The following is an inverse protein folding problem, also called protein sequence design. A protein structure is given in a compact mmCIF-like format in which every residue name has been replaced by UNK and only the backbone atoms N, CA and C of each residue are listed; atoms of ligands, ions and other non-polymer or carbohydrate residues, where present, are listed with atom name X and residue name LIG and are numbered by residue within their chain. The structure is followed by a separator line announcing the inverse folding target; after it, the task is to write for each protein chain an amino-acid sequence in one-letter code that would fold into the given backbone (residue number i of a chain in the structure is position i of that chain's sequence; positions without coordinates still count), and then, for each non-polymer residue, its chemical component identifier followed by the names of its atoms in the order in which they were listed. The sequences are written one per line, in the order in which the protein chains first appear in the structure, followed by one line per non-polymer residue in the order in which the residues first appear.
data_IF_095921594050
#
_entry.id   IF_095921594050
#
_cell.length_a   1.000
_cell.length_b   1.000
_cell.length_c   1.000
_cell.angle_alpha   90.00
_cell.angle_beta   90.00
_cell.angle_gamma   90.00
#
_symmetry.space_group_name_H-M   'P 1'
#
loop_
_entity.id
_entity.type
_entity.pdbx_description
1 polymer ?
#
# COMPACT_ATOMS: atom_id res chain seq x y z
N UNK A 1 32.10 30.64 -22.92
CA UNK A 1 31.83 30.59 -21.59
C UNK A 1 31.03 29.25 -20.97
N UNK A 2 31.42 28.21 -20.37
CA UNK A 2 31.03 27.09 -20.22
C UNK A 2 30.31 27.09 -18.77
N UNK A 3 28.63 26.77 -18.92
CA UNK A 3 27.96 27.31 -17.45
C UNK A 3 28.01 25.96 -16.73
N UNK A 4 28.63 24.70 -17.02
CA UNK A 4 28.49 24.02 -16.36
C UNK A 4 29.58 23.70 -15.27
N UNK A 5 30.15 24.95 -14.93
CA UNK A 5 30.68 24.85 -13.38
C UNK A 5 29.95 25.65 -12.47
N UNK A 6 29.27 25.58 -12.18
CA UNK A 6 28.10 26.05 -11.14
C UNK A 6 27.88 24.98 -10.34
N UNK A 7 28.56 24.97 -8.69
CA UNK A 7 28.19 23.62 -8.08
C UNK A 7 26.71 23.24 -7.87
N UNK A 8 26.25 22.69 -8.72
CA UNK A 8 25.13 21.96 -8.30
C UNK A 8 25.21 21.18 -7.01
N UNK A 9 24.40 21.46 -5.81
CA UNK A 9 24.75 20.97 -5.13
C UNK A 9 24.00 19.65 -4.86
N UNK A 10 25.07 18.26 -5.22
CA UNK A 10 25.10 17.29 -5.72
C UNK A 10 24.24 16.55 -4.50
N UNK A 11 24.24 17.08 -3.28
CA UNK A 11 23.45 16.39 -2.07
C UNK A 11 22.02 16.89 -2.41
N UNK A 12 21.66 17.93 -2.69
CA UNK A 12 20.53 18.20 -2.69
C UNK A 12 19.55 17.04 -4.27
N UNK A 13 20.81 16.54 -4.62
CA UNK A 13 19.75 15.51 -6.36
C UNK A 13 19.85 14.56 -5.53
N UNK A 14 20.84 14.21 -4.52
CA UNK A 14 20.44 12.84 -4.16
C UNK A 14 19.41 12.66 -2.96
N UNK A 15 19.16 13.66 -2.17
CA UNK A 15 18.06 13.76 -1.22
C UNK A 15 16.87 13.72 -2.24
N UNK A 16 16.88 14.23 -3.11
CA UNK A 16 15.43 14.17 -4.13
C UNK A 16 15.06 13.08 -4.76
N UNK A 17 16.62 12.28 -4.86
CA UNK A 17 16.51 10.48 -5.70
C UNK A 17 15.76 9.94 -4.69
N UNK A 18 16.51 10.10 -2.89
CA UNK A 18 16.35 9.54 -1.92
C UNK A 18 14.53 9.46 -1.78
N UNK A 19 14.06 10.99 -1.45
CA UNK A 19 12.52 11.11 -2.12
C UNK A 19 11.83 10.15 -2.70
N UNK A 20 12.29 10.71 -3.80
CA UNK A 20 11.43 9.67 -5.35
C UNK A 20 11.32 8.61 -4.75
N UNK A 21 12.44 7.54 -4.39
CA UNK A 21 12.03 6.41 -4.21
C UNK A 21 11.63 5.68 -3.35
N UNK A 22 11.35 6.59 -2.10
CA UNK A 22 10.85 6.09 -0.85
C UNK A 22 9.02 6.18 -1.27
N UNK A 23 8.70 7.16 -2.34
CA UNK A 23 7.89 7.42 -2.43
C UNK A 23 7.27 6.65 -3.49
N UNK A 24 8.12 6.22 -4.27
CA UNK A 24 7.68 5.23 -5.51
C UNK A 24 7.49 3.33 -4.56
N UNK A 25 8.52 3.69 -3.57
CA UNK A 25 8.41 2.02 -2.68
C UNK A 25 7.04 2.00 -2.04
N UNK A 26 6.71 3.26 -1.43
CA UNK A 26 5.14 3.46 -0.70
C UNK A 26 4.07 2.64 -2.07
N UNK A 27 4.13 3.47 -3.35
CA UNK A 27 3.38 3.29 -4.43
C UNK A 27 3.57 1.83 -4.85
N UNK A 28 4.53 0.87 -4.55
CA UNK A 28 4.88 -0.14 -5.38
C UNK A 28 4.11 -1.19 -3.68
N UNK A 29 4.58 -1.07 -2.96
CA UNK A 29 3.59 -1.57 -2.18
C UNK A 29 2.05 -1.17 -2.12
N UNK A 30 1.34 -0.95 -1.88
CA UNK A 30 -0.21 -0.23 -1.98
C UNK A 30 -0.65 -1.11 -3.44
N UNK A 31 0.43 -0.76 -4.86
CA UNK A 31 -0.27 -1.83 -5.86
C UNK A 31 -0.15 -2.83 -5.79
N UNK A 32 1.04 -3.67 -4.79
CA UNK A 32 1.15 -4.99 -4.71
C UNK A 32 0.12 -5.59 -3.81
N UNK A 33 -0.53 -4.72 -3.01
CA UNK A 33 -2.13 -5.03 -1.96
C UNK A 33 -3.28 -5.35 -3.06
N UNK A 34 -3.15 -3.95 -4.33
CA UNK A 34 -4.25 -4.10 -5.23
C UNK A 34 -3.93 -5.23 -6.04
N UNK A 35 -2.99 -5.90 -6.42
CA UNK A 35 -2.75 -6.78 -7.42
C UNK A 35 -3.49 -8.52 -6.90
N UNK A 36 -3.41 -8.08 -5.75
CA UNK A 36 -3.35 -9.13 -4.25
C UNK A 36 -4.83 -9.74 -4.58
N UNK A 37 -5.53 -8.01 -4.00
CA UNK A 37 -7.15 -8.31 -3.98
C UNK A 37 -7.58 -8.36 -5.13
N UNK A 38 -7.27 -7.83 -6.16
CA UNK A 38 -8.09 -7.96 -7.44
C UNK A 38 -7.66 -9.90 -8.15
N UNK A 39 -6.87 -10.35 -7.92
CA UNK A 39 -6.65 -11.93 -7.91
C UNK A 39 -7.63 -12.56 -7.04
N UNK A 40 -7.84 -12.42 -5.46
CA UNK A 40 -8.96 -13.12 -4.81
C UNK A 40 -10.21 -13.03 -5.09
N UNK A 41 -10.13 -11.68 -5.97
CA UNK A 41 -11.82 -11.07 -5.64
C UNK A 41 -12.28 -11.66 -7.03
N UNK A 42 -11.55 -11.91 -8.57
CA UNK A 42 -11.08 -12.17 -9.72
C UNK A 42 -11.94 -14.46 -9.22
N UNK A 43 -10.65 -14.76 -8.50
CA UNK A 43 -11.04 -15.64 -8.38
C UNK A 43 -12.18 -16.68 -7.65
N UNK A 44 -12.75 -15.45 -6.70
CA UNK A 44 -13.93 -15.63 -6.05
C UNK A 44 -15.06 -15.90 -7.12
N UNK A 45 -15.21 -14.32 -8.10
CA UNK A 45 -16.37 -13.83 -8.24
C UNK A 45 -16.51 -14.62 -9.74
N UNK A 46 -15.56 -14.70 -10.74
CA UNK A 46 -15.41 -15.53 -12.20
C UNK A 46 -15.32 -16.31 -12.19
N UNK A 47 -16.59 -17.15 -12.75
CA UNK A 47 -16.63 -18.77 -13.17
C UNK A 47 -15.63 -18.55 -14.18
N UNK A 48 -15.70 -18.30 -15.59
CA UNK A 48 -15.20 -18.44 -16.34
C UNK A 48 -15.02 -17.16 -16.95
N UNK A 49 -13.31 -17.07 -17.26
CA UNK A 49 -12.59 -15.87 -18.13
C UNK A 49 -13.51 -15.78 -19.30
N UNK A 50 -13.59 -14.39 -19.77
CA UNK A 50 -13.83 -13.55 -21.01
C UNK A 50 -13.63 -12.27 -20.89
N UNK A 51 -13.95 -11.49 -22.29
CA UNK A 51 -13.74 -9.77 -22.09
C UNK A 51 -14.21 -9.15 -21.37
N UNK A 52 -15.59 -10.01 -20.56
CA UNK A 52 -16.73 -8.96 -20.40
C UNK A 52 -17.10 -9.59 -18.81
N UNK A 53 -17.65 -8.90 -17.66
CA UNK A 53 -18.15 -9.25 -16.57
C UNK A 53 -19.35 -9.19 -16.50
N UNK A 54 -19.97 -10.19 -16.62
CA UNK A 54 -22.06 -10.07 -16.29
C UNK A 54 -22.18 -9.16 -14.77
N UNK A 55 -23.45 -8.70 -14.76
CA UNK A 55 -23.66 -7.80 -13.66
C UNK A 55 -23.83 -8.16 -11.89
N UNK A 56 -23.84 -9.77 -12.38
CA UNK A 56 -23.55 -10.22 -11.14
C UNK A 56 -22.08 -10.59 -10.78
N UNK A 57 -20.90 -11.09 -11.57
CA UNK A 57 -19.29 -10.68 -11.78
C UNK A 57 -19.07 -9.57 -10.73
N UNK A 58 -19.54 -8.51 -11.29
CA UNK A 58 -19.23 -7.06 -11.31
C UNK A 58 -19.70 -6.94 -10.03
N UNK A 59 -21.19 -6.93 -9.32
CA UNK A 59 -21.34 -6.58 -8.08
C UNK A 59 -20.25 -7.71 -6.95
N UNK A 60 -20.23 -8.91 -7.47
CA UNK A 60 -19.58 -9.96 -6.18
C UNK A 60 -18.19 -9.20 -6.21
N UNK A 61 -17.26 -9.08 -7.26
CA UNK A 61 -16.54 -8.05 -7.07
C UNK A 61 -15.95 -6.94 -6.02
N UNK A 62 -17.42 -6.17 -6.78
CA UNK A 62 -17.08 -5.18 -5.95
C UNK A 62 -17.62 -5.00 -4.44
N UNK A 63 -18.48 -6.11 -3.81
CA UNK A 63 -18.64 -6.46 -2.31
C UNK A 63 -17.73 -6.98 -1.73
N UNK A 64 -16.69 -8.11 -2.88
CA UNK A 64 -15.63 -8.71 -2.13
C UNK A 64 -14.39 -7.73 -1.98
N UNK A 65 -13.73 -7.00 -2.81
CA UNK A 65 -13.04 -6.10 -2.43
C UNK A 65 -13.44 -5.11 -1.42
N UNK A 66 -14.84 -4.13 -1.47
CA UNK A 66 -15.38 -3.64 -0.44
C UNK A 66 -14.93 -4.37 1.07
N UNK A 67 -15.37 -5.44 1.06
CA UNK A 67 -15.37 -6.56 2.25
C UNK A 67 -13.77 -6.30 2.96
N UNK A 68 -12.77 -6.73 1.78
CA UNK A 68 -11.50 -6.95 1.94
C UNK A 68 -10.46 -5.77 2.47
N UNK A 69 -10.88 -4.63 1.50
CA UNK A 69 -10.61 -3.37 2.16
C UNK A 69 -11.01 -2.91 4.13
N UNK A 70 -12.57 -2.97 4.19
CA UNK A 70 -13.20 -2.75 5.26
C UNK A 70 -12.30 -3.64 6.49
N UNK A 71 -12.06 -4.87 6.30
CA UNK A 71 -11.68 -5.86 7.35
C UNK A 71 -10.14 -5.41 7.12
N UNK A 72 -9.08 -5.05 6.18
CA UNK A 72 -7.86 -4.68 6.27
C UNK A 72 -8.03 -3.61 7.00
N UNK A 73 -8.76 -2.27 6.97
CA UNK A 73 -8.47 -0.80 7.82
C UNK A 73 -8.63 -1.50 9.07
N UNK A 74 -9.66 -2.21 9.88
CA UNK A 74 -10.03 -2.48 11.30
C UNK A 74 -8.90 -3.25 11.92
N UNK A 75 -8.50 -4.53 10.82
CA UNK A 75 -7.13 -5.44 11.52
C UNK A 75 -6.02 -4.15 11.98
N UNK A 76 -5.70 -3.57 10.61
CA UNK A 76 -4.37 -2.13 10.75
C UNK A 76 -4.80 -1.57 12.54
N UNK A 77 -6.10 -0.89 12.60
CA UNK A 77 -6.90 -0.24 13.18
C UNK A 77 -6.03 -1.00 14.88
N UNK A 78 -6.50 -2.18 14.93
CA UNK A 78 -6.25 -2.59 15.79
C UNK A 78 -4.62 -3.31 16.28
N UNK A 79 -4.23 -3.98 15.07
CA UNK A 79 -2.38 -3.81 15.09
C UNK A 79 -1.95 -2.64 15.66
N UNK A 80 -2.33 -1.59 15.29
CA UNK A 80 -1.82 0.00 16.03
C UNK A 80 -2.46 0.21 17.45
N UNK A 81 -3.39 -0.15 18.04
CA UNK A 81 -3.56 -0.07 19.47
C UNK A 81 -2.89 -1.17 19.86
N UNK A 82 -2.48 -2.25 19.37
CA UNK A 82 -1.82 -3.26 20.87
C UNK A 82 -0.44 -2.58 21.06
N UNK A 83 0.23 -2.42 19.03
CA UNK A 83 1.59 -2.11 19.10
C UNK A 83 1.91 -0.96 20.25
N UNK A 84 0.69 0.54 20.57
CA UNK A 84 0.91 1.89 21.31
C UNK A 84 0.92 0.63 22.63
N UNK A 85 0.05 0.17 22.91
CA UNK A 85 -0.40 -0.79 24.62
C UNK A 85 1.17 -1.55 25.05
N UNK A 86 1.96 -2.01 23.88
CA UNK A 86 2.76 -3.20 24.07
C UNK A 86 4.01 -1.95 24.01
N UNK A 87 4.39 -0.78 23.63
CA UNK A 87 5.14 0.13 24.01
C UNK A 87 5.05 0.88 25.23
N UNK A 88 3.79 1.35 25.50
CA UNK A 88 3.49 1.85 26.95
C UNK A 88 3.82 0.66 27.86
N UNK A 89 3.97 -0.64 27.74
CA UNK A 89 4.09 -1.47 28.88
C UNK A 89 5.78 -1.66 29.12
N UNK A 90 6.52 -1.39 27.43
CA UNK A 90 7.84 -1.52 27.50
C UNK A 90 8.35 -0.41 28.07
N UNK A 91 7.39 0.71 27.96
CA UNK A 91 8.91 2.04 28.62
C UNK A 91 8.28 1.98 30.45
N UNK A 92 7.52 1.05 30.76
CA UNK A 92 7.12 0.80 31.95
C UNK A 92 7.99 0.08 32.75
N UNK A 93 8.52 -0.96 31.93
CA UNK A 93 9.48 -2.21 32.24
C UNK A 93 10.78 -1.30 32.06
N UNK A 94 11.54 -0.58 31.62
CA UNK A 94 12.23 0.05 31.16
C UNK A 94 12.87 1.54 32.51
N UNK A 95 11.92 1.38 33.70
CA UNK A 95 11.94 2.01 34.25
C UNK A 95 12.46 1.42 36.10
#
# INVERSE_FOLDING_TARGET
MDLSSLPTDDNLDDKKRAAVLLSLQEIVQKQKENVKVMDICFNKCVSKIGPKLSSSEQKCIWDCANSYFYTNVFLNQRLEQMTKILKSNSDYTNL
#
